data_IF_222919501506
#
_entry.id   IF_222919501506
#
_cell.length_a   1.000
_cell.length_b   1.000
_cell.length_c   1.000
_cell.angle_alpha   90.00
_cell.angle_beta   90.00
_cell.angle_gamma   90.00
#
_symmetry.space_group_name_H-M   'P 1'
#
loop_
_entity.id
_entity.type
_entity.pdbx_description
1 polymer ?
#
# COMPACT_ATOMS: atom_id res chain seq x y z
N UNK A 1 1.12 16.77 -1.65
CA UNK A 1 1.08 15.11 -2.03
C UNK A 1 -0.73 14.48 -2.11
N UNK A 2 -1.27 14.70 -0.99
CA UNK A 2 -2.24 13.43 -0.34
C UNK A 2 -3.79 14.26 -1.49
N UNK A 3 -3.34 15.45 -1.69
CA UNK A 3 -5.10 15.76 -2.32
C UNK A 3 -4.66 15.21 -4.12
N UNK A 4 -3.35 15.27 -4.59
CA UNK A 4 -3.05 14.78 -5.54
C UNK A 4 -3.51 13.44 -5.72
N UNK A 5 -2.82 12.85 -5.07
CA UNK A 5 -3.12 11.42 -5.08
C UNK A 5 -4.81 10.84 -5.10
N UNK A 6 -5.11 11.66 -4.52
CA UNK A 6 -6.69 11.50 -3.43
C UNK A 6 -7.83 11.61 -5.28
N UNK A 7 -7.15 12.58 -6.03
CA UNK A 7 -8.28 13.19 -6.82
C UNK A 7 -7.25 12.83 -8.49
N UNK A 8 -6.37 11.78 -8.47
CA UNK A 8 -6.29 10.96 -9.20
C UNK A 8 -6.92 10.02 -9.74
N UNK A 9 -7.35 9.76 -11.27
CA UNK A 9 -8.22 8.14 -11.12
C UNK A 9 -7.49 7.33 -10.79
N UNK A 10 -6.31 6.62 -10.73
CA UNK A 10 -5.61 5.34 -10.90
C UNK A 10 -4.33 6.42 -10.47
N UNK A 11 -3.55 5.07 -9.54
CA UNK A 11 -2.26 5.11 -9.06
C UNK A 11 -1.70 3.96 -9.28
N UNK A 12 -0.41 3.87 -10.19
CA UNK A 12 0.08 2.90 -10.37
C UNK A 12 1.23 2.64 -9.22
N UNK A 13 1.65 0.86 -8.67
CA UNK A 13 2.89 0.84 -7.51
C UNK A 13 3.58 0.26 -8.52
N UNK A 14 4.62 0.53 -8.74
CA UNK A 14 6.03 -0.30 -9.37
C UNK A 14 6.67 -0.65 -8.13
N UNK A 15 6.88 -2.02 -8.26
CA UNK A 15 7.61 -2.75 -6.94
C UNK A 15 8.76 -3.78 -7.59
N UNK A 16 10.09 -2.85 -7.64
CA UNK A 16 11.09 -3.08 -8.10
C UNK A 16 11.74 -4.60 -7.05
N UNK A 17 11.36 -5.28 -6.10
CA UNK A 17 11.75 -5.98 -5.03
C UNK A 17 10.72 -6.91 -4.82
N UNK A 18 9.70 -7.08 -5.93
CA UNK A 18 8.60 -8.08 -6.01
C UNK A 18 8.82 -8.76 -6.85
N UNK A 19 8.90 -10.08 -7.26
CA UNK A 19 9.20 -10.96 -8.20
C UNK A 19 8.45 -11.78 -7.90
N UNK A 20 7.58 -12.96 -9.28
CA UNK A 20 7.53 -14.14 -8.78
C UNK A 20 8.76 -15.21 -8.45
N UNK A 21 8.64 -15.67 -7.39
CA UNK A 21 9.16 -17.18 -7.14
C UNK A 21 8.64 -18.32 -7.93
N UNK A 22 9.68 -19.41 -8.35
CA UNK A 22 8.63 -20.54 -9.11
C UNK A 22 7.94 -21.36 -8.74
N UNK A 23 6.82 -20.95 -7.70
CA UNK A 23 6.23 -21.64 -7.18
C UNK A 23 4.79 -20.91 -6.61
N UNK A 24 3.72 -20.67 -7.17
CA UNK A 24 2.51 -20.38 -6.90
C UNK A 24 1.70 -20.27 -5.55
N UNK A 25 1.62 -18.91 -4.90
CA UNK A 25 1.95 -17.96 -5.77
C UNK A 25 2.83 -17.18 -4.84
N UNK A 26 3.64 -17.12 -6.15
CA UNK A 26 5.38 -16.90 -5.62
C UNK A 26 6.08 -15.77 -5.45
N UNK A 27 4.56 -14.79 -5.69
CA UNK A 27 5.45 -13.33 -5.15
C UNK A 27 4.62 -12.92 -4.09
N UNK A 28 3.69 -13.95 -3.55
CA UNK A 28 3.14 -13.22 -2.20
C UNK A 28 3.85 -12.75 -1.01
N UNK A 29 5.14 -13.80 -0.70
CA UNK A 29 5.96 -13.58 0.45
C UNK A 29 7.12 -12.70 -0.36
N UNK A 30 7.36 -12.03 -1.42
CA UNK A 30 8.48 -10.88 -1.52
C UNK A 30 7.45 -9.42 -1.84
N UNK A 31 6.09 -9.79 -2.00
CA UNK A 31 5.10 -8.62 -1.71
C UNK A 31 4.69 -8.11 -0.29
N UNK A 32 4.57 -8.93 0.97
CA UNK A 32 5.02 -9.11 2.14
C UNK A 32 5.83 -8.42 3.22
N UNK A 33 7.19 -8.73 2.33
CA UNK A 33 8.50 -8.04 2.65
C UNK A 33 9.09 -6.54 1.83
N UNK A 34 8.02 -6.57 1.13
CA UNK A 34 8.56 -4.84 -0.09
C UNK A 34 8.90 -3.90 0.36
N UNK A 35 9.76 -3.35 0.17
CA UNK A 35 9.78 -1.76 1.04
C UNK A 35 9.07 -1.12 0.73
N UNK A 36 7.96 -0.98 -0.26
CA UNK A 36 7.23 -0.21 -0.47
C UNK A 36 6.62 -0.30 1.44
N UNK A 37 6.14 -1.09 1.86
CA UNK A 37 5.54 -1.27 2.96
C UNK A 37 6.56 -0.30 4.44
N UNK A 38 7.47 -0.55 4.13
CA UNK A 38 8.74 0.03 4.98
C UNK A 38 9.25 1.43 5.10
N UNK A 39 8.16 2.15 3.82
CA UNK A 39 8.63 3.57 3.85
C UNK A 39 7.68 4.29 4.20
N UNK A 40 7.73 5.70 4.99
CA UNK A 40 7.12 6.60 5.28
C UNK A 40 5.93 7.16 4.62
N UNK A 41 6.17 7.83 3.23
CA UNK A 41 5.58 8.45 2.79
C UNK A 41 4.67 7.70 2.15
N UNK A 42 4.51 6.19 1.06
CA UNK A 42 3.69 5.56 0.64
C UNK A 42 2.24 5.19 1.34
N UNK A 43 2.44 5.54 2.83
CA UNK A 43 0.96 5.23 3.55
C UNK A 43 0.27 6.08 3.06
N UNK A 44 0.58 8.00 2.35
CA UNK A 44 -0.39 8.55 2.05
C UNK A 44 -0.33 7.87 0.70
N UNK A 45 0.19 7.64 -0.34
CA UNK A 45 -0.34 6.74 -1.42
C UNK A 45 -0.88 5.57 -1.43
N UNK A 46 -0.90 5.02 -0.29
CA UNK A 46 -1.89 4.01 -0.03
C UNK A 46 -3.04 4.19 0.16
N UNK A 47 -3.43 5.29 1.40
CA UNK A 47 -4.69 5.33 1.84
C UNK A 47 -5.30 6.69 1.03
N UNK A 48 -4.86 7.44 -0.04
CA UNK A 48 -5.29 8.72 -0.50
C UNK A 48 -5.91 8.17 -1.98
N UNK A 49 -5.39 7.41 -2.82
CA UNK A 49 -6.51 7.07 -3.96
C UNK A 49 -6.76 5.89 -3.75
N UNK A 50 -8.97 6.15 -4.67
CA UNK A 50 -9.26 5.28 -4.91
C UNK A 50 -9.14 3.97 -5.10
N UNK A 51 -8.00 3.99 -6.40
CA UNK A 51 -7.57 2.82 -7.09
C UNK A 51 -6.38 2.80 -7.33
N UNK A 52 -5.41 1.84 -6.96
CA UNK A 52 -4.25 1.78 -6.42
C UNK A 52 -3.76 0.27 -7.57
N UNK A 53 -3.24 0.03 -8.78
CA UNK A 53 -2.59 -1.26 -9.01
C UNK A 53 -1.61 -1.36 -8.72
N UNK A 54 -0.95 -2.53 -8.71
CA UNK A 54 0.42 -3.20 -8.14
C UNK A 54 0.99 -3.69 -9.52
N UNK A 55 1.92 -3.73 -9.87
CA UNK A 55 3.06 -4.15 -10.69
C UNK A 55 4.41 -5.11 -10.13
N UNK A 56 4.56 -5.67 -10.05
CA UNK A 56 6.11 -6.79 -10.06
C UNK A 56 7.61 -5.48 -10.80
N UNK A 57 8.49 -6.20 -10.43
CA UNK A 57 9.84 -5.80 -11.36
C UNK A 57 10.06 -5.98 -12.44
N UNK A 58 8.77 -7.29 -12.85
CA UNK A 58 8.90 -7.43 -14.75
C UNK A 58 7.40 -6.82 -15.28
N UNK A 59 7.25 -5.70 -14.57
CA UNK A 59 5.42 -5.19 -14.74
C UNK A 59 5.04 -5.90 -15.02
N UNK A 60 4.82 -7.31 -14.15
CA UNK A 60 3.19 -7.59 -13.93
C UNK A 60 2.42 -7.38 -13.60
N UNK A 61 0.86 -7.60 -13.84
CA UNK A 61 0.42 -7.27 -12.68
C UNK A 61 0.14 -8.15 -11.85
N UNK A 62 -0.26 -8.02 -10.32
CA UNK A 62 -0.33 -8.49 -9.07
C UNK A 62 -1.77 -8.26 -8.78
N UNK A 63 -2.32 -7.16 -8.63
CA UNK A 63 -3.54 -7.13 -8.12
C UNK A 63 -3.61 -5.64 -8.15
N UNK A 64 -5.16 -5.18 -7.36
CA UNK A 64 -5.26 -3.92 -7.21
C UNK A 64 -5.85 -3.71 -5.35
N UNK A 65 -6.00 -2.65 -4.89
CA UNK A 65 -6.37 -2.03 -3.43
C UNK A 65 -7.32 -3.02 -3.33
N UNK A 66 -8.86 -3.52 -3.86
CA UNK A 66 -9.53 -4.21 -3.27
C UNK A 66 -9.38 -5.69 -3.20
N UNK A 67 -8.75 -5.83 -4.79
CA UNK A 67 -8.11 -7.63 -4.74
C UNK A 67 -7.50 -8.17 -3.51
N UNK A 68 -6.00 -6.43 -3.02
CA UNK A 68 -5.45 -7.03 -2.14
C UNK A 68 -5.46 -6.66 -0.73
N UNK A 69 -6.57 -6.15 -0.38
CA UNK A 69 -6.62 -5.62 0.50
C UNK A 69 -6.29 -6.00 1.78
N UNK A 70 -7.01 -7.66 1.69
CA UNK A 70 -6.77 -8.12 3.29
C UNK A 70 -4.87 -8.58 3.09
N UNK A 71 -4.61 -9.17 2.36
CA UNK A 71 -2.92 -9.20 2.26
C UNK A 71 -2.39 -7.73 2.71
N UNK A 72 -2.95 -6.38 1.99
CA UNK A 72 -2.05 -5.52 2.74
C UNK A 72 -2.87 -5.41 4.05
N UNK A 73 -4.16 -5.24 4.64
CA UNK A 73 -4.32 -5.43 6.15
C UNK A 73 -3.02 -6.19 6.70
N UNK A 74 -2.93 -7.17 6.48
CA UNK A 74 -2.17 -8.35 7.33
C UNK A 74 -0.56 -7.52 7.49
N UNK A 75 -0.16 -6.93 6.91
CA UNK A 75 1.41 -6.48 6.34
C UNK A 75 0.98 -5.41 7.36
N UNK A 76 0.29 -4.06 6.91
CA UNK A 76 -0.38 -2.90 7.50
C UNK A 76 -1.14 -2.38 8.86
N UNK A 77 -1.78 -3.52 9.14
CA UNK A 77 -2.67 -3.20 9.93
C UNK A 77 -3.69 -2.23 10.02
N UNK A 78 -4.07 -1.93 8.71
CA UNK A 78 -4.69 -0.75 8.19
C UNK A 78 -6.11 -1.52 8.47
N UNK A 79 -7.02 -1.04 8.52
CA UNK A 79 -8.51 -1.91 8.15
C UNK A 79 -8.67 -1.36 7.11
N UNK A 80 -9.21 -2.37 6.44
CA UNK A 80 -9.86 -3.09 5.30
C UNK A 80 -10.73 -1.54 4.46
N UNK A 81 -11.66 -1.21 5.67
CA UNK A 81 -12.33 0.08 5.31
C UNK A 81 -11.59 1.40 5.07
N UNK A 82 -10.57 1.33 5.38
CA UNK A 82 -9.79 2.83 5.61
C UNK A 82 -9.39 2.29 4.25
N UNK A 83 -8.85 0.92 3.71
CA UNK A 83 -8.11 0.92 2.54
C UNK A 83 -8.84 1.05 1.52
N UNK A 84 -9.94 0.31 1.32
CA UNK A 84 -10.67 0.72 0.37
C UNK A 84 -11.82 1.77 0.02
N UNK A 85 -11.46 3.26 1.08
CA UNK A 85 -12.26 4.34 1.22
C UNK A 85 -13.84 4.35 1.68
N UNK A 86 -14.50 3.21 1.60
CA UNK A 86 -15.49 3.32 2.42
C UNK A 86 -15.59 3.10 3.92
N UNK A 87 -15.06 3.57 4.42
CA UNK A 87 -14.61 4.26 5.70
C UNK A 87 -14.14 5.84 5.73
N UNK A 88 -14.63 6.66 6.13
CA UNK A 88 -13.90 7.84 5.81
C UNK A 88 -12.75 7.96 6.89
N UNK A 89 -11.55 8.55 6.57
CA UNK A 89 -10.25 8.09 7.65
C UNK A 89 -10.70 9.01 8.75
N UNK A 90 -11.15 10.25 8.98
CA UNK A 90 -11.51 10.97 9.96
C UNK A 90 -12.45 10.21 11.09
N UNK A 91 -12.58 8.99 11.13
CA UNK A 91 -13.60 8.24 11.59
C UNK A 91 -12.59 7.19 12.51
N UNK A 92 -11.47 7.00 12.20
CA UNK A 92 -10.53 6.36 13.20
C UNK A 92 -9.58 7.61 14.30
N UNK A 93 -9.76 6.98 15.34
CA UNK A 93 -8.96 7.77 16.67
C UNK A 93 -7.59 8.42 16.00
N UNK A 94 -7.06 9.38 16.05
CA UNK A 94 -5.81 9.59 16.12
C UNK A 94 -4.65 9.01 16.33
N UNK A 95 -4.76 7.96 17.56
CA UNK A 95 -4.27 6.89 17.96
C UNK A 95 -3.97 5.86 17.06
N UNK A 96 -4.96 5.30 16.28
CA UNK A 96 -5.36 4.44 15.66
C UNK A 96 -3.88 4.79 14.03
N UNK A 97 -4.31 5.84 13.21
CA UNK A 97 -4.01 6.35 12.27
C UNK A 97 -2.30 6.95 12.58
N UNK A 98 -2.13 7.42 13.75
CA UNK A 98 -0.57 7.37 14.26
C UNK A 98 -0.01 5.99 14.08
N UNK A 99 -0.78 5.44 14.46
CA UNK A 99 -0.48 3.20 14.55
C UNK A 99 -0.04 2.98 13.54
N UNK A 100 -0.18 3.66 11.98
CA UNK A 100 -0.38 2.98 10.52
C UNK A 100 0.90 3.29 10.20
N UNK A 101 1.76 4.08 10.87
CA UNK A 101 3.14 4.53 10.67
C UNK A 101 4.56 3.97 11.52
N UNK A 102 3.86 2.67 12.22
CA UNK A 102 4.82 1.74 13.17
C UNK A 102 5.70 0.51 12.04
N UNK A 103 6.59 0.60 12.05
CA UNK A 103 7.36 -0.34 11.09
C UNK A 103 7.77 0.58 9.91
N UNK A 104 7.57 1.90 9.76
CA UNK A 104 7.67 2.50 8.09
C UNK A 104 8.92 3.53 8.77
N UNK A 105 9.68 3.73 8.08
CA UNK A 105 11.00 4.53 8.14
C UNK A 105 10.46 5.58 6.96
N UNK A 106 10.58 7.06 8.22
CA UNK A 106 11.00 8.42 7.06
C UNK A 106 12.11 8.77 7.56
N UNK A 107 13.27 8.46 6.92
CA UNK A 107 14.88 8.65 6.91
C UNK A 107 15.08 9.71 5.73
N UNK A 108 14.27 9.75 4.58
CA UNK A 108 14.33 10.82 3.17
C UNK A 108 12.89 11.60 3.40
N UNK A 109 13.01 12.85 3.11
CA UNK A 109 12.32 13.77 2.84
C UNK A 109 11.91 12.72 1.92
N UNK A 110 10.49 13.33 0.93
CA UNK A 110 10.40 12.36 -0.47
C UNK A 110 11.24 12.51 -1.52
N UNK A 111 11.69 11.20 -1.54
CA UNK A 111 12.44 10.13 -2.57
C UNK A 111 12.38 10.91 -3.97
#
# INVERSE_FOLDING_TARGET
MFKWYQDSETCYVYLSDVSENQSRPGWELSFRKCKWFTRGWTLQELLAPAKIKFFSRKAEYLGDKQSLGQLIHDITKIPIEALHGSCPLSKFATKDRCAWMNGRDTTRPED
#
